data_IF_337523898326
#
_entry.id   IF_337523898326
#
_cell.length_a   1.000
_cell.length_b   1.000
_cell.length_c   1.000
_cell.angle_alpha   90.00
_cell.angle_beta   90.00
_cell.angle_gamma   90.00
#
_symmetry.space_group_name_H-M   'P 1'
#
loop_
_entity.id
_entity.type
_entity.pdbx_description
1 polymer ?
#
# COMPACT_ATOMS: atom_id res chain seq x y z
N UNK A 1 -1.06 12.39 24.78
CA UNK A 1 -0.71 10.73 23.63
C UNK A 1 1.14 11.53 23.16
N UNK A 2 1.60 10.67 23.21
CA UNK A 2 2.87 11.21 22.48
C UNK A 2 3.02 11.79 21.28
N UNK A 3 3.53 12.46 20.62
CA UNK A 3 3.96 13.23 19.08
C UNK A 3 4.24 12.26 18.14
N UNK A 4 5.47 11.11 18.34
CA UNK A 4 5.61 9.78 17.60
C UNK A 4 4.90 8.93 18.34
N UNK A 5 4.41 8.74 17.33
CA UNK A 5 3.84 6.77 17.15
C UNK A 5 4.28 6.17 16.54
N UNK A 6 4.98 4.95 17.39
CA UNK A 6 5.59 3.79 16.80
C UNK A 6 4.94 2.59 16.80
N UNK A 7 4.76 1.50 15.78
CA UNK A 7 4.66 0.29 16.11
C UNK A 7 5.87 -0.49 16.43
N UNK A 8 5.63 -1.77 17.33
CA UNK A 8 6.75 -2.18 16.78
C UNK A 8 7.03 -3.35 16.06
N UNK A 9 8.27 -3.79 15.52
CA UNK A 9 8.39 -4.74 14.07
C UNK A 9 7.70 -6.12 14.17
N UNK A 10 7.34 -6.60 15.46
CA UNK A 10 6.24 -7.63 15.34
C UNK A 10 4.99 -7.67 15.28
N UNK A 11 4.76 -6.22 14.97
CA UNK A 11 3.35 -5.32 14.49
C UNK A 11 3.28 -5.00 13.20
N UNK A 12 4.04 -5.45 12.52
CA UNK A 12 3.94 -5.04 11.32
C UNK A 12 2.65 -5.89 10.66
N UNK A 13 2.17 -5.21 9.93
CA UNK A 13 0.53 -6.33 8.82
C UNK A 13 1.13 -7.31 8.06
N UNK A 14 0.50 -8.57 8.08
CA UNK A 14 1.04 -9.56 7.34
C UNK A 14 0.17 -9.97 6.08
N UNK A 15 -0.76 -8.63 5.93
CA UNK A 15 -1.61 -9.10 4.63
C UNK A 15 -1.62 -8.08 3.70
N UNK A 16 -1.74 -7.87 2.68
CA UNK A 16 -2.13 -6.72 2.09
C UNK A 16 -3.54 -6.77 2.30
N UNK A 17 -4.52 -5.31 2.08
CA UNK A 17 -5.82 -5.09 1.60
C UNK A 17 -6.41 -5.26 0.13
N UNK A 18 -7.35 -5.19 0.39
CA UNK A 18 -7.92 -5.12 -1.05
C UNK A 18 -9.25 -4.94 -0.81
N UNK A 19 -9.24 -3.29 -1.54
CA UNK A 19 -10.79 -2.83 -1.35
C UNK A 19 -11.81 -3.11 -2.25
N UNK A 20 -11.27 -4.44 -3.59
CA UNK A 20 -12.56 -4.39 -4.18
C UNK A 20 -13.52 -5.48 -3.54
N UNK A 21 -12.93 -6.14 -2.79
CA UNK A 21 -13.57 -7.22 -2.37
C UNK A 21 -14.66 -6.73 -1.47
N UNK A 22 -14.80 -4.97 -0.83
CA UNK A 22 -15.63 -4.40 -0.22
C UNK A 22 -16.34 -2.84 -1.08
N UNK A 23 -15.66 -2.99 -2.31
CA UNK A 23 -16.81 -1.87 -3.48
C UNK A 23 -17.92 -2.29 -3.43
N UNK A 24 -19.26 -0.96 -3.28
CA UNK A 24 -20.28 -1.50 -3.98
C UNK A 24 -20.86 -2.14 -5.14
N UNK A 25 -20.26 -1.81 -6.19
CA UNK A 25 -19.84 -2.23 -7.53
C UNK A 25 -18.19 -2.66 -7.84
N UNK A 26 -18.03 -3.78 -9.21
CA UNK A 26 -17.13 -4.24 -9.20
C UNK A 26 -16.54 -3.03 -10.46
N UNK A 27 -14.73 -2.90 -10.32
CA UNK A 27 -14.63 -1.80 -11.32
C UNK A 27 -14.88 -2.69 -12.41
N UNK A 28 -14.76 -1.31 -13.44
CA UNK A 28 -14.87 -1.85 -14.77
C UNK A 28 -13.48 -2.36 -15.40
N UNK A 29 -13.35 -3.42 -15.89
CA UNK A 29 -12.42 -3.87 -16.86
C UNK A 29 -11.43 -2.89 -17.35
N UNK A 30 -9.47 -3.49 -17.34
CA UNK A 30 -9.13 -2.56 -18.06
C UNK A 30 -9.64 -2.35 -19.94
N UNK A 31 -9.41 -1.01 -20.33
CA UNK A 31 -9.72 -1.60 -21.46
C UNK A 31 -8.26 -1.69 -22.97
N UNK A 32 -8.61 -2.01 -23.88
CA UNK A 32 -7.67 -2.37 -25.04
C UNK A 32 -7.93 -1.00 -25.71
N UNK A 33 -6.77 -0.76 -26.93
CA UNK A 33 -6.90 0.23 -27.71
C UNK A 33 -8.24 0.31 -28.62
N UNK A 34 -8.79 -0.56 -28.86
CA UNK A 34 -10.05 -0.43 -29.35
C UNK A 34 -11.04 -0.18 -28.47
N UNK A 35 -11.00 -0.33 -27.46
CA UNK A 35 -12.01 0.28 -26.64
C UNK A 35 -12.63 -0.79 -25.61
N UNK A 36 -12.39 -1.96 -26.18
CA UNK A 36 -13.48 -3.03 -25.40
C UNK A 36 -12.48 -3.51 -24.29
N UNK A 37 -13.25 -4.79 -22.84
CA UNK A 37 -12.35 -4.81 -22.01
C UNK A 37 -11.11 -6.14 -22.06
N UNK A 38 -10.16 -5.88 -21.93
CA UNK A 38 -9.27 -6.79 -22.13
C UNK A 38 -8.89 -8.30 -20.65
N UNK A 39 -8.20 -9.16 -21.26
CA UNK A 39 -8.11 -9.90 -20.12
C UNK A 39 -6.43 -10.27 -19.84
N UNK A 40 -6.65 -11.43 -18.93
CA UNK A 40 -4.79 -11.60 -18.35
C UNK A 40 -4.30 -12.14 -19.93
N UNK A 41 -4.39 -12.68 -20.33
CA UNK A 41 -3.56 -12.58 -21.69
C UNK A 41 -2.96 -11.62 -22.61
N UNK A 42 -3.71 -10.76 -22.61
CA UNK A 42 -3.27 -8.84 -23.15
C UNK A 42 -2.58 -8.55 -22.16
N UNK A 43 -2.40 -8.93 -21.06
CA UNK A 43 -1.34 -8.08 -19.99
C UNK A 43 -0.09 -9.13 -19.90
N UNK A 44 -0.15 -9.95 -20.18
CA UNK A 44 1.22 -11.10 -20.09
C UNK A 44 2.57 -10.80 -20.74
N UNK A 45 2.30 -10.02 -21.71
CA UNK A 45 3.57 -9.29 -22.66
C UNK A 45 3.82 -8.39 -21.85
N UNK A 46 3.69 -7.69 -20.71
CA UNK A 46 4.38 -6.54 -20.29
C UNK A 46 4.51 -6.90 -18.77
N UNK A 47 3.76 -8.03 -17.84
CA UNK A 47 3.69 -7.93 -16.58
C UNK A 47 3.69 -9.20 -16.76
N UNK A 48 4.50 -9.98 -15.42
CA UNK A 48 4.43 -11.28 -14.63
C UNK A 48 3.41 -11.71 -14.27
N UNK A 49 3.32 -13.14 -14.13
CA UNK A 49 2.01 -13.80 -14.17
C UNK A 49 1.68 -13.55 -12.53
N UNK A 50 1.88 -13.12 -11.31
CA UNK A 50 1.59 -12.86 -10.16
C UNK A 50 1.09 -11.83 -9.98
N UNK A 51 1.53 -10.70 -10.65
CA UNK A 51 0.82 -9.24 -10.90
C UNK A 51 -0.61 -9.57 -10.94
N UNK A 52 -0.97 -10.18 -12.38
CA UNK A 52 -1.62 -10.29 -13.16
C UNK A 52 -2.71 -10.82 -12.39
N UNK A 53 -2.40 -12.00 -11.93
CA UNK A 53 -3.21 -12.99 -10.49
C UNK A 53 -3.61 -11.52 -9.39
N UNK A 54 -2.71 -10.67 -8.74
CA UNK A 54 -3.18 -9.64 -8.01
C UNK A 54 -4.30 -9.00 -8.12
N UNK A 55 -3.72 -8.67 -9.96
CA UNK A 55 -4.80 -7.46 -10.75
C UNK A 55 -6.65 -7.91 -10.53
N UNK A 56 -6.19 -9.08 -10.99
CA UNK A 56 -7.44 -9.91 -10.96
C UNK A 56 -8.53 -10.24 -9.98
N UNK A 57 -7.55 -10.40 -8.87
CA UNK A 57 -8.26 -10.53 -7.57
C UNK A 57 -9.39 -10.23 -6.74
N UNK A 58 -10.09 -10.26 -6.39
CA UNK A 58 -11.29 -9.69 -5.45
C UNK A 58 -11.20 -10.51 -3.76
N UNK A 59 -9.97 -11.23 -3.66
CA UNK A 59 -9.75 -11.67 -2.19
C UNK A 59 -9.71 -10.45 -1.49
N UNK A 60 -10.08 -10.21 -0.41
CA UNK A 60 -10.14 -9.09 0.87
C UNK A 60 -8.49 -8.78 1.44
N UNK A 61 -8.25 -10.10 1.65
CA UNK A 61 -6.42 -10.01 2.03
C UNK A 61 -6.11 -11.20 1.44
N UNK A 62 -4.23 -10.72 0.81
CA UNK A 62 -3.81 -11.08 0.00
C UNK A 62 -2.58 -11.46 1.03
N UNK A 63 -1.79 -12.87 1.93
CA UNK A 63 -0.80 -13.03 2.44
C UNK A 63 0.34 -11.92 1.66
N UNK A 64 1.09 -11.13 2.20
CA UNK A 64 2.64 -10.98 1.70
C UNK A 64 3.68 -11.80 2.41
N UNK A 65 4.18 -12.29 1.48
CA UNK A 65 5.43 -13.15 1.19
C UNK A 65 6.35 -12.94 2.07
N UNK A 66 7.28 -13.74 3.14
CA UNK A 66 7.99 -13.54 4.05
C UNK A 66 9.29 -12.78 3.59
N UNK A 67 9.73 -13.26 2.52
CA UNK A 67 10.97 -12.22 1.64
C UNK A 67 10.49 -11.02 1.70
N UNK A 68 9.70 -10.69 1.68
CA UNK A 68 8.99 -9.39 1.36
C UNK A 68 8.73 -8.81 2.73
N UNK A 69 8.00 -9.15 3.96
CA UNK A 69 8.13 -8.95 5.09
C UNK A 69 9.68 -8.54 5.47
N UNK A 70 10.56 -9.44 5.28
CA UNK A 70 11.87 -9.07 5.56
C UNK A 70 12.53 -7.86 4.72
N UNK A 71 12.52 -7.74 4.30
CA UNK A 71 12.69 -6.09 2.99
C UNK A 71 12.09 -5.25 3.97
N UNK A 72 11.10 -5.21 4.09
CA UNK A 72 10.17 -4.36 4.52
C UNK A 72 10.45 -3.91 6.27
N UNK A 73 11.02 -4.72 6.81
CA UNK A 73 11.35 -5.03 8.33
C UNK A 73 13.04 -3.94 8.27
N UNK A 74 13.45 -3.42 7.26
CA UNK A 74 14.45 -2.72 6.99
C UNK A 74 14.00 -0.98 7.40
N UNK A 75 12.25 -0.67 7.29
CA UNK A 75 12.10 0.56 7.74
C UNK A 75 11.01 0.55 8.35
N UNK A 76 10.39 -0.18 7.98
CA UNK A 76 8.57 -0.17 8.11
C UNK A 76 8.68 -0.94 9.84
N UNK A 77 7.74 -0.70 10.54
CA UNK A 77 6.72 0.26 10.69
C UNK A 77 6.60 1.65 10.12
N UNK A 78 6.69 2.18 9.34
CA UNK A 78 6.97 4.00 9.81
C UNK A 78 6.24 4.78 10.50
N UNK A 79 6.79 5.51 11.00
CA UNK A 79 5.69 6.20 12.18
C UNK A 79 4.96 7.25 12.17
N UNK A 80 4.40 7.32 12.76
CA UNK A 80 2.68 8.05 12.86
C UNK A 80 3.34 9.30 13.88
N UNK A 81 2.61 10.54 13.36
CA UNK A 81 2.88 12.03 14.48
C UNK A 81 1.64 12.43 14.31
N UNK A 82 1.92 13.20 15.36
CA UNK A 82 0.88 14.46 15.24
C UNK A 82 1.41 15.68 15.67
N UNK A 83 0.71 16.31 14.90
CA UNK A 83 1.30 17.74 14.33
C UNK A 83 0.86 19.03 14.70
N UNK A 84 1.71 18.70 16.22
CA UNK A 84 0.75 19.62 17.52
C UNK A 84 0.95 21.28 17.52
N UNK A 85 1.88 21.63 16.96
CA UNK A 85 2.56 23.00 16.81
C UNK A 85 1.47 23.51 15.31
N UNK A 86 1.53 22.56 14.02
CA UNK A 86 0.54 22.85 13.21
C UNK A 86 -1.21 23.06 13.97
N UNK A 87 -1.39 22.16 14.79
CA UNK A 87 -2.52 22.23 15.36
C UNK A 87 -2.73 23.43 16.12
N UNK A 88 -1.59 24.30 16.50
CA UNK A 88 -2.06 25.46 17.43
C UNK A 88 -1.41 26.70 16.51
N UNK A 89 -0.66 26.63 15.17
CA UNK A 89 -0.81 27.87 14.32
C UNK A 89 -1.81 27.65 13.91
N UNK A 90 -2.77 26.94 13.52
CA UNK A 90 -3.94 26.95 12.86
C UNK A 90 -5.48 27.24 14.01
N UNK A 91 -5.15 27.47 15.12
CA UNK A 91 -5.99 27.05 15.96
C UNK A 91 -6.95 26.00 15.81
N UNK A 92 -6.57 25.01 15.40
CA UNK A 92 -7.41 23.62 15.05
C UNK A 92 -8.24 23.12 15.87
N UNK A 93 -9.40 22.81 15.66
CA UNK A 93 -10.44 22.38 16.19
C UNK A 93 -10.15 21.02 16.44
N UNK A 94 -8.98 20.09 15.54
CA UNK A 94 -9.34 18.66 15.08
C UNK A 94 -7.55 18.37 16.03
N UNK A 95 -7.52 17.30 15.97
CA UNK A 95 -6.41 16.52 15.87
C UNK A 95 -5.56 16.11 14.25
N UNK A 96 -4.03 16.69 14.15
CA UNK A 96 -3.79 16.30 12.41
C UNK A 96 -2.44 15.74 13.15
N UNK A 97 -3.06 14.06 12.25
CA UNK A 97 -1.97 13.17 12.15
C UNK A 97 -1.20 13.07 11.03
N UNK A 98 0.01 12.45 10.90
CA UNK A 98 0.60 11.75 9.66
C UNK A 98 1.67 10.99 9.18
N UNK A 99 1.08 10.14 8.47
CA UNK A 99 2.10 9.01 8.26
C UNK A 99 3.18 9.02 7.82
N UNK A 100 4.10 9.09 8.16
CA UNK A 100 5.89 9.70 7.49
C UNK A 100 6.18 8.56 7.01
N UNK A 101 5.63 8.15 5.73
CA UNK A 101 6.11 7.20 4.85
C UNK A 101 7.68 7.90 3.92
N UNK A 102 7.82 8.87 4.31
CA UNK A 102 9.71 9.24 4.12
C UNK A 102 11.31 9.04 4.93
N UNK A 103 10.37 7.45 5.57
CA UNK A 103 11.61 7.14 6.32
C UNK A 103 12.15 6.00 5.74
N UNK A 104 11.86 5.61 4.54
CA UNK A 104 11.89 4.37 3.43
C UNK A 104 13.54 4.59 3.07
N UNK A 105 14.60 4.30 2.36
CA UNK A 105 15.76 4.22 2.11
C UNK A 105 15.75 5.60 0.96
N UNK A 106 14.21 4.94 0.01
CA UNK A 106 14.48 6.38 -1.30
C UNK A 106 13.22 7.46 -0.65
N UNK A 107 13.08 7.85 0.49
CA UNK A 107 12.14 9.09 1.07
C UNK A 107 11.18 8.67 0.79
N UNK A 108 10.41 7.62 0.45
CA UNK A 108 8.71 7.78 -0.43
C UNK A 108 8.26 6.13 0.47
N UNK A 109 6.91 5.92 0.03
CA UNK A 109 6.41 5.03 0.07
C UNK A 109 6.85 4.18 -1.38
N UNK A 110 7.32 4.33 -2.15
CA UNK A 110 7.67 3.64 -3.38
C UNK A 110 7.72 2.31 -3.43
N UNK A 111 9.09 2.14 -2.30
CA UNK A 111 9.19 1.05 -2.35
C UNK A 111 8.34 0.07 -1.49
N UNK A 112 7.44 0.46 -1.23
CA UNK A 112 6.39 -0.72 -0.82
C UNK A 112 5.73 -0.99 -1.42
N UNK A 113 5.44 -0.94 -3.31
CA UNK A 113 5.14 -1.61 -4.26
C UNK A 113 6.35 -2.23 -5.08
N UNK A 114 7.33 -1.29 -5.20
CA UNK A 114 8.73 -2.07 -6.02
C UNK A 114 9.16 -3.44 -5.42
N UNK A 115 9.27 -3.47 -4.37
CA UNK A 115 9.98 -4.43 -3.37
C UNK A 115 8.83 -5.64 -4.00
N UNK A 116 8.02 -5.19 -3.93
CA UNK A 116 6.43 -6.29 -4.00
C UNK A 116 6.38 -6.85 -5.46
N UNK A 117 7.00 -5.86 -6.69
CA UNK A 117 6.68 -6.13 -7.74
C UNK A 117 7.95 -7.30 -8.69
N UNK A 118 8.80 -6.79 -7.66
CA UNK A 118 10.51 -7.03 -8.23
C UNK A 118 10.62 -8.43 -7.36
N UNK A 119 10.25 -8.99 -6.61
CA UNK A 119 10.11 -10.35 -5.83
C UNK A 119 9.39 -11.39 -6.77
#
# INVERSE_FOLDING_TARGET
MPTKIVLNDDQIPRKWYNIQADMPTPLQPPLGRDGNPIGPDDLAPIFPMNLIEQEMSTERWIDIPEPILDAYSLWRPSPLYRAKEFEKALDCPVKIYYKNEGVSPAGSHKPNTAIAQAY
#
